data_IF_529836677350
#
_entry.id   IF_529836677350
#
_cell.length_a   1.000
_cell.length_b   1.000
_cell.length_c   1.000
_cell.angle_alpha   90.00
_cell.angle_beta   90.00
_cell.angle_gamma   90.00
#
_symmetry.space_group_name_H-M   'P 1'
#
loop_
_entity.id
_entity.type
_entity.pdbx_description
1 polymer ?
#
# COMPACT_ATOMS: atom_id res chain seq x y z
N UNK A 1 65.45 34.97 -26.19
CA UNK A 1 64.77 33.45 -24.85
C UNK A 1 63.47 33.93 -25.23
N UNK A 2 62.41 33.16 -25.37
CA UNK A 2 61.12 33.34 -25.06
C UNK A 2 60.18 32.03 -24.82
N UNK A 3 60.27 31.90 -23.56
CA UNK A 3 60.06 30.47 -23.26
C UNK A 3 58.61 30.23 -23.67
N UNK A 4 58.11 29.25 -24.24
CA UNK A 4 57.09 28.38 -24.91
C UNK A 4 56.16 27.00 -23.82
N UNK A 5 55.19 27.26 -23.26
CA UNK A 5 54.87 26.32 -22.69
C UNK A 5 54.13 25.87 -22.95
N UNK A 6 54.33 24.51 -23.51
CA UNK A 6 53.37 23.76 -24.09
C UNK A 6 52.13 23.25 -23.19
N UNK A 7 50.93 23.53 -23.73
CA UNK A 7 49.60 23.24 -23.46
C UNK A 7 49.52 21.48 -23.44
N UNK A 8 49.58 20.41 -21.83
CA UNK A 8 49.52 19.23 -22.44
C UNK A 8 47.56 18.63 -22.11
N UNK A 9 47.50 18.60 -23.38
CA UNK A 9 46.12 17.80 -24.01
C UNK A 9 46.38 16.64 -22.70
N UNK A 10 45.27 16.33 -21.57
CA UNK A 10 44.64 15.35 -20.66
C UNK A 10 43.81 15.13 -21.79
N UNK A 11 44.07 14.03 -22.68
CA UNK A 11 43.09 12.97 -23.07
C UNK A 11 42.58 12.31 -21.85
N UNK A 12 41.20 12.29 -21.68
CA UNK A 12 40.33 11.51 -20.48
C UNK A 12 40.25 10.09 -21.24
N UNK A 13 41.13 9.47 -21.13
CA UNK A 13 40.90 7.44 -21.80
C UNK A 13 39.61 7.16 -20.82
N UNK A 14 38.55 7.17 -21.79
CA UNK A 14 37.21 7.11 -21.26
C UNK A 14 37.39 5.32 -20.62
N UNK A 15 36.90 5.53 -19.36
CA UNK A 15 37.21 3.86 -18.68
C UNK A 15 35.87 2.72 -19.68
N UNK A 16 36.33 2.85 -21.08
CA UNK A 16 36.16 1.32 -21.93
C UNK A 16 35.82 0.42 -20.17
N UNK A 17 34.69 0.02 -20.36
CA UNK A 17 33.82 -1.36 -19.76
C UNK A 17 34.57 -2.22 -19.47
N UNK A 18 35.88 -2.89 -18.91
CA UNK A 18 37.09 -3.75 -19.31
C UNK A 18 35.99 -5.35 -19.05
N UNK A 19 34.96 -5.93 -20.17
CA UNK A 19 34.53 -6.57 -19.72
C UNK A 19 35.81 -7.64 -19.94
N UNK A 20 35.72 -9.11 -19.13
CA UNK A 20 36.04 -10.18 -18.21
C UNK A 20 36.38 -10.52 -19.67
N UNK A 21 35.18 -11.11 -20.37
CA UNK A 21 34.88 -12.00 -21.48
C UNK A 21 34.74 -11.08 -22.64
N UNK A 22 35.92 -10.77 -23.23
CA UNK A 22 35.66 -10.46 -24.92
C UNK A 22 35.66 -11.15 -25.74
N UNK A 23 35.40 -11.09 -26.75
CA UNK A 23 34.54 -11.47 -28.09
C UNK A 23 35.68 -12.04 -29.02
N UNK A 24 37.22 -11.44 -28.69
CA UNK A 24 37.67 -11.65 -29.24
C UNK A 24 38.77 -13.29 -29.17
N UNK A 25 38.20 -13.80 -27.89
CA UNK A 25 39.48 -14.73 -27.32
C UNK A 25 38.65 -16.19 -28.04
N UNK A 26 38.40 -16.89 -28.86
CA UNK A 26 37.84 -18.32 -29.41
C UNK A 26 36.86 -19.42 -28.20
N UNK A 27 36.09 -18.05 -27.66
CA UNK A 27 35.46 -18.30 -26.52
C UNK A 27 34.48 -19.13 -26.82
N UNK A 28 34.01 -20.97 -26.88
CA UNK A 28 32.82 -21.23 -26.90
C UNK A 28 31.95 -21.30 -26.20
N UNK A 29 30.99 -21.32 -26.74
CA UNK A 29 29.17 -20.96 -26.05
C UNK A 29 29.27 -21.79 -24.35
N UNK A 30 29.98 -23.38 -24.22
CA UNK A 30 29.51 -23.60 -22.80
C UNK A 30 30.57 -23.19 -22.23
N UNK A 31 32.10 -22.20 -22.40
CA UNK A 31 32.68 -22.15 -21.69
C UNK A 31 32.17 -20.82 -20.73
N UNK A 32 31.96 -20.11 -21.48
CA UNK A 32 31.12 -18.76 -21.01
C UNK A 32 30.37 -18.88 -20.30
N UNK A 33 29.22 -20.09 -20.42
CA UNK A 33 28.27 -20.31 -19.85
C UNK A 33 28.40 -20.64 -18.17
N UNK A 34 29.71 -21.63 -18.15
CA UNK A 34 30.13 -22.42 -17.28
C UNK A 34 31.11 -21.69 -16.62
N UNK A 35 31.33 -20.22 -16.86
CA UNK A 35 31.93 -19.18 -16.39
C UNK A 35 30.89 -18.50 -15.54
N UNK A 36 30.04 -17.93 -15.87
CA UNK A 36 28.67 -17.58 -15.74
C UNK A 36 28.54 -18.29 -14.27
N UNK A 37 27.68 -19.37 -15.05
CA UNK A 37 27.37 -20.36 -13.33
C UNK A 37 28.39 -20.45 -12.18
N UNK A 38 30.06 -20.32 -12.60
CA UNK A 38 30.49 -20.38 -11.46
C UNK A 38 30.79 -18.84 -10.93
N UNK A 39 30.00 -17.85 -11.09
CA UNK A 39 30.28 -16.64 -10.61
C UNK A 39 30.29 -15.42 -11.21
N UNK A 40 30.95 -15.54 -12.49
CA UNK A 40 30.96 -14.10 -13.32
C UNK A 40 29.69 -13.28 -13.69
N UNK A 41 29.73 -12.41 -13.22
CA UNK A 41 28.18 -11.55 -13.77
C UNK A 41 28.02 -11.25 -15.14
N UNK A 42 27.13 -11.61 -15.84
CA UNK A 42 26.92 -11.42 -17.14
C UNK A 42 27.16 -10.14 -17.58
N UNK A 43 26.82 -9.12 -16.53
CA UNK A 43 27.56 -7.78 -17.43
C UNK A 43 28.59 -7.71 -17.31
N UNK A 44 29.76 -8.81 -17.03
CA UNK A 44 30.67 -8.36 -17.29
C UNK A 44 31.24 -9.51 -18.80
N UNK A 45 30.34 -10.12 -19.08
CA UNK A 45 30.42 -10.53 -20.19
C UNK A 45 30.09 -9.64 -21.91
N UNK A 46 31.00 -9.38 -22.96
CA UNK A 46 30.95 -8.57 -23.95
C UNK A 46 29.55 -9.34 -24.63
N UNK A 47 28.57 -8.02 -24.97
CA UNK A 47 27.07 -8.12 -25.15
C UNK A 47 27.08 -9.14 -26.71
N UNK A 48 28.75 -9.07 -27.67
CA UNK A 48 28.52 -9.38 -28.81
C UNK A 48 28.18 -10.94 -28.58
N UNK A 49 28.44 -11.51 -27.81
CA UNK A 49 28.80 -12.89 -27.29
C UNK A 49 27.27 -13.51 -27.24
N UNK A 50 26.37 -12.50 -26.56
CA UNK A 50 24.78 -12.67 -26.00
C UNK A 50 23.95 -14.19 -27.40
N UNK A 51 24.11 -13.77 -28.73
CA UNK A 51 23.23 -13.94 -29.53
C UNK A 51 24.10 -15.09 -29.43
N UNK A 52 25.20 -15.84 -29.24
CA UNK A 52 25.74 -16.96 -29.46
C UNK A 52 25.49 -18.23 -28.10
N UNK A 53 24.80 -17.37 -27.23
CA UNK A 53 24.42 -18.01 -25.26
C UNK A 53 23.32 -18.68 -25.50
N UNK A 54 22.14 -17.60 -26.13
CA UNK A 54 20.57 -18.15 -26.15
C UNK A 54 20.49 -18.82 -26.52
N UNK A 55 20.94 -19.61 -27.84
CA UNK A 55 20.16 -21.21 -28.10
C UNK A 55 20.78 -22.22 -27.17
N UNK A 56 22.06 -22.08 -26.76
CA UNK A 56 22.51 -22.85 -25.50
C UNK A 56 21.82 -22.62 -24.32
N UNK A 57 21.60 -21.69 -23.38
CA UNK A 57 20.57 -21.61 -22.52
C UNK A 57 19.24 -21.71 -22.92
N UNK A 58 18.86 -21.48 -23.87
CA UNK A 58 17.98 -22.25 -23.74
C UNK A 58 17.44 -24.05 -23.78
N UNK A 59 18.31 -24.18 -24.72
CA UNK A 59 18.36 -25.91 -24.39
C UNK A 59 18.81 -26.24 -22.90
N UNK A 60 19.46 -25.93 -22.35
CA UNK A 60 20.35 -25.82 -20.82
C UNK A 60 19.06 -25.56 -19.82
N UNK A 61 18.27 -24.97 -20.11
CA UNK A 61 16.89 -24.09 -19.39
C UNK A 61 15.76 -25.84 -19.34
N UNK A 62 15.39 -26.05 -20.78
CA UNK A 62 15.00 -27.46 -21.11
C UNK A 62 15.54 -28.49 -20.57
N UNK A 63 16.51 -28.81 -20.26
CA UNK A 63 17.18 -29.52 -19.48
C UNK A 63 16.82 -29.98 -18.24
N UNK A 64 17.04 -28.56 -17.57
CA UNK A 64 16.77 -28.03 -15.92
C UNK A 64 15.39 -28.32 -15.58
N UNK A 65 14.49 -28.01 -16.99
CA UNK A 65 13.17 -28.42 -16.35
C UNK A 65 12.79 -30.06 -16.35
N UNK A 66 13.52 -30.44 -17.54
CA UNK A 66 13.08 -31.91 -16.94
C UNK A 66 13.72 -32.57 -15.68
N UNK A 67 14.84 -32.05 -15.18
CA UNK A 67 15.30 -32.68 -14.34
C UNK A 67 14.85 -31.74 -13.18
N UNK A 68 13.80 -30.62 -13.01
CA UNK A 68 12.99 -30.29 -12.02
C UNK A 68 14.18 -29.34 -11.28
N UNK A 69 15.10 -29.06 -11.28
CA UNK A 69 16.34 -28.25 -11.00
C UNK A 69 15.68 -26.52 -10.84
N UNK A 70 14.98 -26.22 -9.91
CA UNK A 70 14.64 -24.92 -9.82
C UNK A 70 15.38 -23.74 -9.23
N UNK A 71 16.62 -24.08 -9.34
CA UNK A 71 18.03 -22.88 -9.05
C UNK A 71 18.13 -22.90 -10.26
N UNK A 72 18.52 -23.71 -11.10
CA UNK A 72 19.21 -23.75 -12.14
C UNK A 72 17.91 -22.82 -13.23
N UNK A 73 16.37 -23.58 -13.13
CA UNK A 73 15.77 -22.80 -13.99
C UNK A 73 15.76 -21.21 -13.59
N UNK A 74 15.72 -20.77 -12.50
CA UNK A 74 15.53 -19.45 -12.43
C UNK A 74 17.09 -18.76 -12.81
N UNK A 75 17.99 -19.19 -12.83
CA UNK A 75 19.57 -18.61 -13.01
C UNK A 75 19.55 -18.14 -15.09
N UNK A 76 18.95 -19.79 -15.55
CA UNK A 76 19.37 -19.45 -17.00
C UNK A 76 18.26 -18.51 -16.93
N UNK A 77 16.67 -18.66 -16.79
CA UNK A 77 15.51 -17.56 -17.20
C UNK A 77 16.37 -16.10 -16.56
N UNK A 78 16.80 -16.04 -15.75
CA UNK A 78 17.57 -14.65 -15.64
C UNK A 78 18.94 -13.82 -16.41
N UNK A 79 19.53 -14.89 -16.76
CA UNK A 79 20.54 -14.54 -17.90
C UNK A 79 19.76 -14.53 -19.35
N UNK A 80 18.58 -15.20 -19.77
CA UNK A 80 17.88 -14.66 -20.90
C UNK A 80 17.40 -13.53 -20.52
N UNK A 81 16.70 -13.45 -19.62
CA UNK A 81 16.27 -11.84 -19.57
C UNK A 81 17.22 -10.81 -19.47
N UNK A 82 17.86 -10.96 -18.83
CA UNK A 82 19.37 -9.88 -19.40
C UNK A 82 19.09 -9.78 -20.44
N UNK A 83 19.92 -11.10 -21.39
CA UNK A 83 20.13 -10.41 -22.32
C UNK A 83 19.43 -9.88 -23.19
N UNK A 84 18.26 -10.24 -23.16
CA UNK A 84 16.65 -9.45 -24.10
C UNK A 84 16.52 -8.63 -23.44
N UNK A 85 17.08 -8.15 -22.33
CA UNK A 85 16.64 -6.03 -22.32
C UNK A 85 17.94 -5.23 -22.58
N UNK A 86 19.09 -6.07 -23.41
CA UNK A 86 20.18 -5.64 -23.23
C UNK A 86 19.92 -4.24 -24.49
N UNK A 87 18.98 -4.24 -25.23
CA UNK A 87 19.14 -3.13 -26.28
C UNK A 87 18.41 -2.17 -25.86
N UNK A 88 17.43 -2.33 -24.72
CA UNK A 88 16.73 -0.70 -24.18
C UNK A 88 18.07 -0.47 -23.41
N UNK A 89 18.60 -0.88 -22.88
CA UNK A 89 19.94 -0.79 -21.77
C UNK A 89 20.66 0.18 -22.87
N UNK A 90 21.08 -0.15 -24.07
CA UNK A 90 21.97 0.97 -24.85
C UNK A 90 21.11 1.62 -25.17
N UNK A 91 19.19 2.03 -25.37
CA UNK A 91 18.92 3.04 -25.64
C UNK A 91 19.31 4.32 -24.78
N UNK A 92 18.67 3.56 -23.13
CA UNK A 92 18.87 4.40 -22.11
C UNK A 92 20.17 5.08 -22.16
N UNK A 93 21.21 4.41 -22.57
CA UNK A 93 22.79 4.98 -22.30
C UNK A 93 22.70 5.79 -23.23
N UNK A 94 22.33 5.40 -24.27
CA UNK A 94 22.42 6.51 -25.17
C UNK A 94 21.35 7.61 -24.72
N UNK A 95 20.25 7.99 -24.37
CA UNK A 95 19.44 8.54 -23.70
C UNK A 95 20.61 9.74 -22.78
N UNK A 96 21.02 8.78 -21.91
CA UNK A 96 21.72 9.67 -20.96
C UNK A 96 23.33 10.38 -20.88
N UNK A 97 23.62 9.70 -22.59
CA UNK A 97 24.89 10.23 -22.89
C UNK A 97 24.98 11.61 -23.84
N UNK A 98 23.23 11.66 -24.51
CA UNK A 98 22.70 13.08 -25.29
C UNK A 98 23.60 13.76 -24.85
N UNK A 99 24.46 14.33 -25.24
CA UNK A 99 24.40 16.41 -24.44
C UNK A 99 23.37 16.72 -24.00
N UNK A 100 23.26 17.49 -23.20
CA UNK A 100 21.96 18.56 -22.60
C UNK A 100 21.99 19.44 -24.10
N UNK A 101 20.87 19.83 -24.09
CA UNK A 101 20.45 20.57 -25.34
C UNK A 101 20.75 22.17 -24.70
N UNK A 102 21.33 23.03 -25.42
CA UNK A 102 22.13 24.07 -24.43
C UNK A 102 20.63 24.94 -24.23
N UNK A 103 20.70 25.76 -22.74
CA UNK A 103 19.87 26.12 -22.18
C UNK A 103 19.23 26.79 -23.06
N UNK A 104 17.94 26.95 -23.43
CA UNK A 104 17.21 28.27 -24.08
C UNK A 104 17.20 29.35 -23.75
N UNK A 105 17.77 30.18 -24.59
CA UNK A 105 18.22 31.56 -24.46
C UNK A 105 16.87 32.02 -23.74
N UNK A 106 16.58 32.78 -22.31
CA UNK A 106 15.39 33.10 -22.15
C UNK A 106 15.45 34.63 -22.70
N UNK A 107 14.45 35.25 -23.66
CA UNK A 107 13.88 36.63 -24.21
C UNK A 107 13.76 36.98 -23.21
N UNK A 108 14.53 38.48 -22.35
CA UNK A 108 13.78 38.95 -21.12
C UNK A 108 12.21 39.18 -21.49
N UNK A 109 11.66 39.52 -20.44
CA UNK A 109 10.31 39.77 -20.45
C UNK A 109 9.88 41.22 -20.89
N UNK A 110 10.87 42.26 -20.36
CA UNK A 110 10.64 43.90 -20.96
C UNK A 110 11.91 44.10 -21.54
N UNK A 111 11.45 45.02 -22.70
CA UNK A 111 12.98 45.81 -23.45
C UNK A 111 13.14 46.67 -21.97
N UNK A 112 14.93 46.88 -22.10
CA UNK A 112 15.27 48.21 -21.06
C UNK A 112 14.23 49.25 -20.94
N UNK A 113 13.57 49.87 -22.31
CA UNK A 113 13.12 51.21 -22.53
C UNK A 113 11.58 51.02 -21.76
N UNK A 114 11.16 49.99 -21.88
CA UNK A 114 9.65 49.94 -20.85
C UNK A 114 9.91 50.07 -19.69
N UNK A 115 10.89 49.21 -19.25
CA UNK A 115 11.58 49.15 -17.99
C UNK A 115 11.60 50.50 -17.58
N UNK A 116 12.26 51.43 -18.03
CA UNK A 116 12.19 52.79 -17.53
C UNK A 116 11.27 53.57 -17.33
N UNK A 117 10.00 53.20 -18.59
CA UNK A 117 9.00 53.81 -18.49
C UNK A 117 8.23 53.51 -17.12
N UNK A 118 7.98 52.26 -17.25
CA UNK A 118 7.24 51.91 -15.77
C UNK A 118 8.33 52.36 -14.33
N UNK A 119 9.88 52.16 -14.37
CA UNK A 119 9.94 52.95 -13.37
C UNK A 119 9.70 54.10 -12.81
N UNK A 120 9.95 54.87 -13.86
CA UNK A 120 9.63 56.39 -13.96
C UNK A 120 7.91 56.69 -13.63
N UNK A 121 6.94 55.88 -13.83
CA UNK A 121 5.73 55.72 -13.64
C UNK A 121 5.59 55.42 -12.53
N UNK A 122 6.10 54.38 -11.52
CA UNK A 122 6.08 54.09 -10.20
C UNK A 122 7.05 55.15 -9.71
N UNK A 123 7.58 55.85 -9.45
CA UNK A 123 8.30 56.87 -9.14
C UNK A 123 7.15 58.19 -8.88
N UNK A 124 6.42 58.37 -9.76
CA UNK A 124 5.20 59.62 -9.68
C UNK A 124 4.09 59.15 -9.39
N UNK A 125 3.70 58.07 -9.45
CA UNK A 125 2.21 57.76 -8.93
C UNK A 125 2.40 57.02 -7.99
N UNK A 126 3.37 56.14 -7.26
CA UNK A 126 3.73 55.96 -5.71
C UNK A 126 3.17 54.64 -5.58
N UNK A 127 2.76 53.99 -6.43
CA UNK A 127 2.10 53.08 -6.38
C UNK A 127 2.13 51.92 -7.21
N UNK A 128 2.18 50.78 -7.49
CA UNK A 128 2.61 49.95 -8.45
C UNK A 128 1.09 48.62 -8.64
N UNK A 129 1.76 48.28 -10.36
CA UNK A 129 0.61 47.76 -10.73
C UNK A 129 0.58 46.05 -10.13
N UNK A 130 0.07 45.09 -10.49
CA UNK A 130 0.29 43.74 -10.46
C UNK A 130 1.69 43.19 -11.76
N UNK A 131 2.54 42.69 -11.21
CA UNK A 131 3.63 42.41 -12.23
C UNK A 131 4.03 41.11 -11.93
N UNK A 132 4.74 40.52 -12.91
CA UNK A 132 5.24 38.75 -12.78
C UNK A 132 5.94 38.67 -12.57
N UNK A 133 6.76 37.99 -11.47
CA UNK A 133 8.40 37.77 -10.79
C UNK A 133 9.57 38.34 -11.46
N UNK A 134 9.75 37.90 -12.81
CA UNK A 134 10.45 38.07 -13.72
C UNK A 134 10.52 39.84 -13.90
N UNK A 135 9.06 40.82 -14.33
CA UNK A 135 9.39 41.98 -14.58
C UNK A 135 9.33 42.71 -13.43
N UNK A 136 9.40 41.98 -12.29
CA UNK A 136 9.19 42.59 -10.31
C UNK A 136 10.96 42.75 -10.24
N UNK A 137 11.66 41.70 -11.27
CA UNK A 137 12.96 41.40 -10.67
C UNK A 137 13.86 42.64 -11.50
N UNK A 138 13.04 42.65 -12.25
CA UNK A 138 13.34 44.19 -13.63
C UNK A 138 13.70 45.17 -13.44
N UNK A 139 12.27 45.62 -13.02
CA UNK A 139 12.00 47.20 -12.29
C UNK A 139 12.58 47.02 -11.08
N UNK A 140 13.06 46.28 -9.58
CA UNK A 140 13.59 46.43 -8.88
C UNK A 140 15.48 46.82 -9.24
N UNK A 141 15.89 46.18 -10.30
CA UNK A 141 17.18 46.73 -10.89
C UNK A 141 17.20 47.95 -11.17
N UNK A 142 16.46 48.38 -12.21
CA UNK A 142 15.95 49.21 -12.78
C UNK A 142 16.04 50.50 -11.51
N UNK A 143 14.49 50.46 -10.88
CA UNK A 143 14.75 51.18 -9.38
C UNK A 143 15.86 51.80 -8.78
N UNK A 144 16.77 50.51 -8.29
CA UNK A 144 17.93 50.91 -7.98
C UNK A 144 18.87 51.53 -8.81
N UNK A 145 19.33 51.58 -9.78
CA UNK A 145 20.15 52.09 -11.16
C UNK A 145 19.26 53.74 -11.00
N UNK A 146 18.18 54.19 -10.74
CA UNK A 146 17.54 55.07 -10.79
C UNK A 146 18.00 56.16 -9.45
N UNK A 147 18.16 54.76 -8.35
CA UNK A 147 18.55 55.54 -7.10
C UNK A 147 20.00 55.96 -7.03
N UNK A 148 20.82 55.49 -7.87
CA UNK A 148 22.02 55.51 -8.15
C UNK A 148 22.56 56.69 -8.72
N UNK A 149 21.81 57.08 -10.07
CA UNK A 149 21.27 58.58 -10.56
C UNK A 149 21.12 59.48 -9.75
N UNK A 150 20.26 59.22 -8.61
CA UNK A 150 20.01 59.99 -7.43
C UNK A 150 21.31 60.70 -6.78
N UNK A 151 21.37 59.78 -6.03
CA UNK A 151 22.53 60.30 -5.21
C UNK A 151 24.06 60.42 -5.94
N UNK A 152 23.96 60.10 -7.11
CA UNK A 152 25.23 61.40 -8.22
C UNK A 152 24.80 62.78 -8.41
N UNK A 153 23.22 62.74 -8.49
CA UNK A 153 23.34 64.35 -8.74
C UNK A 153 22.69 65.05 -7.08
N UNK A 154 22.86 64.54 -5.97
CA UNK A 154 22.95 64.88 -4.43
C UNK A 154 21.50 65.27 -4.02
N UNK A 155 20.40 64.33 -4.58
CA UNK A 155 18.91 64.23 -4.18
C UNK A 155 18.46 63.37 -3.53
N UNK A 156 19.17 63.06 -2.15
CA UNK A 156 19.05 61.93 -1.61
C UNK A 156 17.88 61.91 -1.05
N UNK A 157 16.75 62.61 -0.86
CA UNK A 157 15.14 62.71 -0.82
C UNK A 157 14.96 61.91 -1.71
N UNK A 158 14.73 62.11 -3.50
CA UNK A 158 14.45 61.51 -4.32
C UNK A 158 15.03 59.66 -4.44
N UNK A 159 16.55 59.54 -3.82
CA UNK A 159 17.21 58.22 -3.54
C UNK A 159 16.45 57.20 -2.61
N UNK A 160 16.11 58.29 -1.48
CA UNK A 160 15.68 57.35 -0.53
C UNK A 160 14.04 57.07 -0.75
N UNK A 161 13.27 57.72 -1.77
CA UNK A 161 11.88 56.98 -1.99
C UNK A 161 11.99 56.33 -3.25
N UNK A 162 12.73 55.86 -4.45
CA UNK A 162 13.25 55.28 -4.89
C UNK A 162 13.59 53.73 -4.12
N UNK A 163 14.29 53.93 -3.09
CA UNK A 163 14.74 53.08 -2.07
C UNK A 163 13.52 52.10 -1.58
N UNK A 164 12.71 52.80 -1.18
CA UNK A 164 11.46 52.67 -0.33
C UNK A 164 10.97 52.19 -1.50
N UNK A 165 10.41 52.00 -2.38
CA UNK A 165 9.63 52.29 -3.34
C UNK A 165 10.46 50.64 -4.39
N UNK A 166 11.15 50.64 -4.43
CA UNK A 166 12.17 49.02 -4.78
C UNK A 166 11.46 48.34 -3.67
N UNK A 167 11.71 48.44 -2.31
CA UNK A 167 11.33 47.40 -0.92
C UNK A 167 10.05 46.52 -0.93
N UNK A 168 9.56 47.80 -1.45
CA UNK A 168 8.02 47.87 -1.38
C UNK A 168 7.45 46.73 -2.87
N UNK A 169 7.96 47.03 -3.83
CA UNK A 169 7.66 46.56 -5.06
C UNK A 169 8.14 45.01 -4.83
N UNK A 170 9.26 44.90 -4.25
CA UNK A 170 9.95 43.65 -3.72
C UNK A 170 9.28 42.69 -2.94
N UNK A 171 8.31 43.53 -2.15
CA UNK A 171 8.15 42.27 -1.15
C UNK A 171 6.32 42.02 -1.67
N UNK A 172 6.17 43.35 -2.63
CA UNK A 172 4.72 43.00 -2.61
C UNK A 172 5.05 41.59 -3.80
N UNK A 173 6.18 41.52 -4.74
CA UNK A 173 6.27 40.24 -5.58
C UNK A 173 6.48 39.11 -4.70
N UNK A 174 7.30 39.03 -3.82
CA UNK A 174 7.48 37.74 -2.88
C UNK A 174 6.06 37.77 -2.34
N UNK A 175 5.07 38.43 -1.55
CA UNK A 175 4.11 38.21 -1.24
C UNK A 175 2.98 37.35 -2.12
N UNK A 176 3.03 37.92 -3.57
CA UNK A 176 2.08 37.17 -4.86
C UNK A 176 2.89 35.92 -4.74
N UNK A 177 4.22 35.55 -4.89
CA UNK A 177 4.59 34.56 -4.90
C UNK A 177 4.01 33.52 -3.79
N UNK A 178 4.27 34.00 -2.62
CA UNK A 178 3.93 33.13 -1.79
C UNK A 178 1.76 32.73 -1.53
N UNK A 179 1.49 34.20 -1.92
CA UNK A 179 0.16 33.82 -1.84
C UNK A 179 -0.64 32.80 -3.63
N UNK A 180 0.31 32.78 -4.71
CA UNK A 180 0.04 31.36 -5.48
C UNK A 180 0.16 30.32 -4.74
N UNK A 181 1.41 30.22 -4.55
CA UNK A 181 2.07 28.87 -3.91
C UNK A 181 1.13 28.09 -3.04
N UNK A 182 0.19 29.24 -2.06
CA UNK A 182 -0.37 28.70 -0.73
C UNK A 182 -1.72 28.44 -1.71
N UNK A 183 -2.22 28.78 -2.99
CA UNK A 183 -3.23 28.61 -3.22
C UNK A 183 -3.19 27.13 -4.06
N UNK A 184 -2.03 26.89 -4.86
CA UNK A 184 -1.89 25.60 -5.73
C UNK A 184 -1.83 24.72 -4.27
N UNK A 185 -1.32 24.86 -3.08
CA UNK A 185 -1.47 23.80 -2.18
C UNK A 185 -2.50 23.86 -1.22
N UNK A 186 -3.64 24.87 -1.63
CA UNK A 186 -4.97 24.60 -1.32
C UNK A 186 -5.73 24.10 -2.47
N UNK A 187 -5.33 23.77 -3.58
CA UNK A 187 -6.29 23.08 -4.72
C UNK A 187 -5.53 21.32 -4.31
N UNK A 188 -4.15 21.30 -4.15
CA UNK A 188 -3.87 20.12 -4.28
C UNK A 188 -4.30 18.78 -3.15
N UNK A 189 -4.33 20.00 -1.90
CA UNK A 189 -5.38 19.33 -0.69
C UNK A 189 -6.57 19.54 -0.77
N UNK A 190 -7.28 19.95 -1.36
CA UNK A 190 -8.55 19.31 -2.01
C UNK A 190 -8.77 18.88 -2.87
N UNK A 191 -7.98 18.26 -3.91
CA UNK A 191 -8.27 17.36 -4.56
C UNK A 191 -7.86 16.10 -3.66
N UNK A 192 -6.80 15.77 -2.46
CA UNK A 192 -6.62 14.67 -2.35
C UNK A 192 -7.69 14.41 -0.97
N UNK A 193 -8.21 15.15 -0.46
CA UNK A 193 -9.36 15.64 0.19
C UNK A 193 -10.66 14.55 -0.08
N UNK A 194 -10.79 14.88 -1.61
CA UNK A 194 -11.59 14.85 -2.27
C UNK A 194 -11.06 12.93 -2.77
N UNK A 195 -10.36 12.51 -2.73
CA UNK A 195 -9.60 11.23 -3.37
C UNK A 195 -9.71 10.42 -2.17
N UNK A 196 -9.37 11.00 -1.43
CA UNK A 196 -9.39 10.33 0.37
C UNK A 196 -11.26 9.93 0.64
N UNK A 197 -11.63 10.80 0.26
CA UNK A 197 -13.31 10.38 0.43
C UNK A 197 -13.81 9.86 -0.49
N UNK A 198 -13.67 9.73 -1.48
CA UNK A 198 -14.17 8.60 -2.36
C UNK A 198 -13.17 7.12 -1.70
N UNK A 199 -12.00 7.25 -1.57
CA UNK A 199 -11.39 5.86 -1.01
C UNK A 199 -12.11 5.44 -0.02
N UNK A 200 -12.62 6.33 0.91
CA UNK A 200 -13.44 6.05 2.41
C UNK A 200 -14.54 5.11 1.43
N UNK A 201 -15.45 5.96 1.18
CA UNK A 201 -16.38 5.16 0.51
C UNK A 201 -16.15 3.98 -0.43
N UNK A 202 -15.69 3.62 -0.98
CA UNK A 202 -14.96 2.78 -1.92
C UNK A 202 -14.49 1.22 -0.82
N UNK A 203 -14.19 1.47 0.54
CA UNK A 203 -13.16 0.86 1.66
C UNK A 203 -14.89 0.34 2.32
N UNK A 204 -15.86 1.41 2.34
CA UNK A 204 -16.93 0.57 3.11
C UNK A 204 -17.81 0.01 2.53
N UNK A 205 -17.95 0.36 1.12
CA UNK A 205 -18.84 -0.70 0.20
C UNK A 205 -17.69 -1.72 -0.41
N UNK A 206 -16.69 -2.22 -0.31
CA UNK A 206 -16.17 -3.34 0.24
C UNK A 206 -16.09 -3.95 1.04
N UNK A 207 -16.30 -3.20 2.33
CA UNK A 207 -16.53 -3.87 3.60
C UNK A 207 -18.01 -4.80 3.72
N UNK A 208 -18.53 -3.80 3.35
CA UNK A 208 -20.39 -4.21 3.48
C UNK A 208 -20.09 -5.31 1.93
N UNK A 209 -19.87 -5.55 1.12
CA UNK A 209 -19.95 -6.76 0.25
C UNK A 209 -19.30 -8.05 1.28
N UNK A 210 -17.54 -7.91 1.61
CA UNK A 210 -17.25 -8.92 2.59
C UNK A 210 -18.08 -9.25 3.37
N UNK A 211 -19.23 -8.56 4.44
CA UNK A 211 -19.74 -9.27 5.60
C UNK A 211 -21.48 -9.67 4.57
N UNK A 212 -21.67 -9.07 3.63
CA UNK A 212 -22.44 -10.05 2.76
C UNK A 212 -21.81 -11.37 2.90
N UNK A 213 -21.07 -11.36 1.55
CA UNK A 213 -20.18 -12.88 1.57
C UNK A 213 -20.03 -13.58 2.69
N UNK A 214 -19.73 -13.22 3.66
CA UNK A 214 -19.24 -13.94 5.27
C UNK A 214 -21.07 -14.56 5.74
N UNK A 215 -21.83 -13.79 5.19
CA UNK A 215 -22.99 -14.38 6.13
C UNK A 215 -23.91 -15.11 4.89
N UNK A 216 -23.65 -15.12 3.66
CA UNK A 216 -24.06 -16.18 2.97
C UNK A 216 -23.65 -17.02 3.36
N UNK A 217 -21.99 -17.59 3.18
CA UNK A 217 -21.49 -18.49 3.62
C UNK A 217 -21.51 -19.31 4.80
N UNK A 218 -21.36 -18.86 6.11
CA UNK A 218 -22.28 -19.00 6.73
C UNK A 218 -23.33 -19.14 6.63
N UNK A 219 -24.72 -19.24 6.61
CA UNK A 219 -25.97 -19.72 5.90
C UNK A 219 -25.89 -20.81 5.17
N UNK A 220 -25.01 -20.74 4.10
CA UNK A 220 -24.82 -21.88 3.54
C UNK A 220 -24.03 -23.40 3.96
N UNK A 221 -23.26 -22.86 4.89
CA UNK A 221 -22.70 -24.06 5.89
C UNK A 221 -23.83 -24.74 6.63
N UNK A 222 -24.38 -23.96 7.38
CA UNK A 222 -25.59 -23.95 8.37
C UNK A 222 -26.72 -25.03 7.66
N UNK A 223 -27.02 -24.70 6.22
CA UNK A 223 -28.00 -25.25 6.12
C UNK A 223 -27.13 -26.32 5.41
N UNK A 224 -26.36 -26.71 5.17
CA UNK A 224 -25.63 -27.92 4.58
C UNK A 224 -25.34 -28.98 6.15
N UNK A 225 -25.24 -28.75 7.05
CA UNK A 225 -24.88 -29.36 8.51
C UNK A 225 -26.37 -29.46 8.82
N UNK A 226 -27.46 -28.62 8.42
CA UNK A 226 -28.77 -28.82 8.56
C UNK A 226 -29.44 -30.21 8.11
N UNK A 227 -28.99 -30.44 6.59
CA UNK A 227 -29.07 -31.62 5.99
C UNK A 227 -28.55 -32.63 6.07
N UNK A 228 -26.90 -32.54 6.53
CA UNK A 228 -26.31 -34.24 6.71
C UNK A 228 -27.33 -34.24 8.41
N UNK A 229 -27.26 -33.69 9.18
CA UNK A 229 -27.93 -34.35 10.78
C UNK A 229 -28.95 -35.00 10.07
N UNK A 230 -29.98 -34.48 9.22
CA UNK A 230 -31.43 -34.75 8.84
C UNK A 230 -31.01 -35.83 8.45
N UNK A 231 -30.53 -35.99 7.64
CA UNK A 231 -30.14 -37.56 7.09
C UNK A 231 -29.32 -38.40 7.66
N UNK A 232 -28.69 -38.32 8.65
CA UNK A 232 -27.90 -38.98 9.99
C UNK A 232 -29.08 -39.28 10.51
N UNK A 233 -30.12 -38.68 11.04
CA UNK A 233 -31.09 -38.49 11.91
C UNK A 233 -32.36 -40.30 11.11
N UNK A 234 -32.48 -39.53 9.60
CA UNK A 234 -33.35 -40.16 8.99
C UNK A 234 -32.60 -42.09 8.57
N UNK A 235 -31.44 -41.77 8.58
CA UNK A 235 -30.71 -43.58 8.61
C UNK A 235 -30.71 -43.96 9.94
N UNK A 236 -30.58 -43.50 10.84
CA UNK A 236 -30.77 -43.76 12.26
C UNK A 236 -32.25 -44.26 12.61
N UNK A 237 -33.41 -43.55 11.96
CA UNK A 237 -34.93 -43.68 12.15
C UNK A 237 -35.63 -45.16 11.09
N UNK A 238 -34.52 -45.48 9.62
CA UNK A 238 -34.82 -46.66 9.05
C UNK A 238 -34.55 -47.92 9.60
N UNK A 239 -33.10 -47.79 10.86
CA UNK A 239 -33.06 -49.10 11.37
C UNK A 239 -34.13 -49.53 12.56
N UNK A 240 -35.43 -49.03 12.67
CA UNK A 240 -36.39 -49.19 13.29
C UNK A 240 -37.19 -50.34 12.60
N UNK A 241 -36.78 -50.13 11.51
CA UNK A 241 -38.06 -51.28 10.35
C UNK A 241 -37.12 -52.46 10.15
N UNK A 242 -35.70 -52.51 10.32
CA UNK A 242 -34.89 -53.69 10.29
C UNK A 242 -34.86 -53.86 11.23
N UNK A 243 -34.86 -55.67 11.15
CA UNK A 243 -34.77 -56.77 12.08
C UNK A 243 -33.64 -56.66 13.54
N UNK A 244 -33.88 -57.35 14.38
CA UNK A 244 -32.95 -56.57 15.35
C UNK A 244 -31.45 -57.36 14.85
N UNK A 245 -30.24 -56.87 14.94
CA UNK A 245 -28.86 -57.79 14.68
C UNK A 245 -28.71 -59.36 15.60
N UNK A 246 -28.30 -60.36 15.08
CA UNK A 246 -27.98 -61.11 16.21
C UNK A 246 -26.98 -61.10 17.42
N UNK A 247 -26.40 -60.54 17.85
CA UNK A 247 -26.04 -59.82 19.09
C UNK A 247 -27.18 -59.63 20.10
N UNK A 248 -27.94 -59.13 19.70
CA UNK A 248 -29.34 -58.67 20.99
C UNK A 248 -30.22 -60.29 20.92
N UNK A 249 -30.38 -60.87 19.33
CA UNK A 249 -30.96 -62.19 19.60
C UNK A 249 -30.71 -63.23 20.11
N UNK A 250 -30.08 -63.10 21.27
CA UNK A 250 -29.76 -64.25 22.14
C UNK A 250 -30.91 -64.86 23.15
N UNK A 251 -32.07 -65.85 23.00
CA UNK A 251 -32.47 -66.75 23.55
C UNK A 251 -32.19 -66.85 24.89
N UNK A 252 -32.88 -66.83 26.05
CA UNK A 252 -32.33 -67.39 27.21
C UNK A 252 -31.99 -68.79 27.13
N UNK A 253 -31.05 -69.05 28.24
CA UNK A 253 -31.25 -70.40 28.13
C UNK A 253 -32.40 -71.38 28.65
N UNK A 254 -33.57 -70.83 29.29
CA UNK A 254 -34.49 -71.41 29.54
C UNK A 254 -35.51 -71.94 28.39
N UNK A 255 -35.51 -70.94 27.54
CA UNK A 255 -35.72 -71.37 25.97
C UNK A 255 -35.42 -72.57 25.14
N UNK A 256 -33.65 -72.47 25.44
CA UNK A 256 -33.01 -73.50 24.60
C UNK A 256 -32.94 -74.49 25.50
N UNK A 257 -33.24 -74.68 26.14
CA UNK A 257 -33.49 -75.88 27.12
C UNK A 257 -35.00 -76.43 26.98
N UNK A 258 -35.73 -75.92 26.83
CA UNK A 258 -37.64 -76.30 26.27
C UNK A 258 -37.54 -76.96 24.89
N UNK A 259 -36.46 -76.03 24.33
CA UNK A 259 -36.38 -76.46 23.10
C UNK A 259 -35.79 -78.13 22.42
N UNK A 260 -34.66 -77.88 23.33
CA UNK A 260 -33.76 -79.21 23.17
C UNK A 260 -34.50 -80.45 23.72
N UNK A 261 -35.51 -80.36 24.74
CA UNK A 261 -36.89 -81.33 25.12
C UNK A 261 -37.73 -81.55 24.53
N UNK A 262 -38.38 -80.80 24.00
CA UNK A 262 -39.01 -80.52 22.90
C UNK A 262 -38.28 -81.72 21.89
N UNK A 263 -37.64 -81.57 21.09
CA UNK A 263 -36.70 -82.18 20.59
C UNK A 263 -36.50 -83.97 20.90
N UNK A 264 -35.96 -83.59 22.18
CA UNK A 264 -35.67 -84.93 22.18
C UNK A 264 -37.20 -85.84 22.61
N UNK A 265 -38.15 -85.66 23.00
CA UNK A 265 -39.33 -85.66 23.28
C UNK A 265 -40.20 -86.04 22.08
N UNK A 266 -39.97 -85.66 20.94
CA UNK A 266 -40.26 -85.83 19.23
C UNK A 266 -39.40 -87.16 19.14
N UNK A 267 -38.16 -87.12 18.97
CA UNK A 267 -37.70 -88.24 18.96
C UNK A 267 -37.77 -89.54 19.73
N UNK A 268 -38.08 -89.21 20.62
CA UNK A 268 -38.83 -90.45 22.09
C UNK A 268 -40.04 -90.94 21.87
N UNK A 269 -41.05 -90.56 20.15
CA UNK A 269 -42.17 -90.50 20.06
C UNK A 269 -43.14 -90.27 20.90
N UNK A 270 -42.89 -88.84 21.87
CA UNK A 270 -44.08 -88.91 23.10
C UNK A 270 -44.68 -87.59 22.58
N UNK A 271 -45.74 -87.65 21.41
CA UNK A 271 -46.10 -86.86 20.83
C UNK A 271 -47.19 -85.61 21.56
N UNK A 272 -47.80 -86.62 22.41
CA UNK A 272 -48.55 -85.36 23.73
C UNK A 272 -47.70 -84.89 24.41
N UNK A 273 -46.53 -85.16 24.96
CA UNK A 273 -46.06 -84.54 25.95
C UNK A 273 -45.28 -83.06 25.17
N UNK A 274 -44.26 -83.57 23.91
CA UNK A 274 -43.30 -82.42 23.11
C UNK A 274 -44.84 -81.63 22.97
N UNK A 275 -46.15 -81.75 22.44
CA UNK A 275 -47.28 -80.40 22.16
C UNK A 275 -47.73 -79.78 23.49
N UNK A 276 -47.29 -80.20 24.59
CA UNK A 276 -47.74 -79.17 26.04
C UNK A 276 -45.65 -78.55 25.68
N UNK A 277 -45.07 -78.91 25.71
CA UNK A 277 -43.68 -78.50 25.61
C UNK A 277 -43.61 -77.49 24.87
N UNK A 278 -44.10 -77.77 23.59
CA UNK A 278 -44.05 -76.73 21.91
C UNK A 278 -44.53 -75.42 22.62
N UNK A 279 -45.88 -75.80 23.12
CA UNK A 279 -46.84 -74.48 23.59
C UNK A 279 -46.05 -73.63 24.51
N UNK A 280 -45.63 -74.35 25.41
CA UNK A 280 -44.78 -73.62 26.52
C UNK A 280 -43.44 -72.67 25.99
N UNK A 281 -42.68 -73.32 24.85
CA UNK A 281 -41.41 -72.54 24.45
C UNK A 281 -42.08 -71.59 23.31
N UNK A 282 -43.23 -71.73 22.47
CA UNK A 282 -43.91 -71.00 21.50
C UNK A 282 -44.40 -69.34 22.18
N UNK A 283 -44.88 -69.73 23.12
CA UNK A 283 -45.09 -68.68 24.25
C UNK A 283 -44.29 -68.03 25.28
N UNK A 284 -43.04 -68.83 25.45
CA UNK A 284 -41.69 -68.36 26.16
C UNK A 284 -41.10 -67.24 24.60
N UNK A 285 -40.77 -67.98 23.74
CA UNK A 285 -40.28 -67.38 22.48
C UNK A 285 -40.83 -66.42 22.02
N UNK A 286 -41.96 -66.26 21.56
CA UNK A 286 -42.83 -64.66 21.66
C UNK A 286 -42.75 -63.41 22.30
N UNK A 287 -42.55 -64.09 23.74
CA UNK A 287 -42.10 -63.21 25.16
C UNK A 287 -40.71 -62.36 24.60
N UNK A 288 -39.18 -63.58 24.11
CA UNK A 288 -38.45 -62.95 24.37
C UNK A 288 -38.12 -62.04 22.75
N UNK A 289 -38.58 -62.55 22.03
CA UNK A 289 -39.17 -61.74 20.73
C UNK A 289 -38.97 -60.08 20.76
N UNK A 290 -40.60 -60.27 21.40
CA UNK A 290 -41.16 -58.64 21.93
C UNK A 290 -39.81 -58.02 22.84
N UNK A 291 -39.66 -58.65 23.52
CA UNK A 291 -38.13 -58.13 24.90
C UNK A 291 -36.80 -57.68 24.06
N UNK A 292 -36.46 -58.48 23.07
CA UNK A 292 -35.52 -57.84 21.87
C UNK A 292 -35.57 -56.94 21.40
N UNK A 293 -37.03 -56.66 20.55
CA UNK A 293 -37.48 -55.63 19.85
C UNK A 293 -37.36 -54.40 20.40
N UNK A 294 -37.51 -54.76 21.82
CA UNK A 294 -37.92 -53.42 22.26
C UNK A 294 -36.60 -52.75 22.77
N UNK A 295 -35.57 -53.95 23.07
CA UNK A 295 -34.23 -53.46 23.49
C UNK A 295 -33.12 -52.69 22.59
N UNK A 296 -33.77 -53.36 21.25
CA UNK A 296 -33.51 -53.32 19.83
C UNK A 296 -33.77 -51.59 19.94
N UNK A 297 -34.71 -51.43 19.88
CA UNK A 297 -35.62 -49.48 19.61
C UNK A 297 -34.65 -49.05 20.90
N UNK A 298 -34.72 -49.51 22.04
CA UNK A 298 -34.39 -48.36 23.08
C UNK A 298 -32.53 -48.26 22.74
N UNK A 299 -31.72 -49.19 21.90
CA UNK A 299 -30.29 -48.89 21.64
C UNK A 299 -30.84 -47.82 20.76
N UNK A 300 -31.31 -47.81 19.58
CA UNK A 300 -31.91 -47.01 18.79
C UNK A 300 -31.98 -45.65 19.41
N UNK A 301 -33.23 -45.70 20.03
CA UNK A 301 -33.33 -44.16 20.35
C UNK A 301 -32.57 -44.05 21.29
N UNK A 302 -31.83 -44.69 22.28
CA UNK A 302 -30.30 -43.67 23.03
C UNK A 302 -29.38 -43.18 21.77
N UNK A 303 -28.99 -43.94 20.47
CA UNK A 303 -27.94 -43.17 19.78
C UNK A 303 -28.95 -42.15 19.10
N UNK A 304 -29.73 -41.84 18.69
CA UNK A 304 -30.80 -41.05 18.20
C UNK A 304 -30.47 -40.17 18.95
N UNK A 305 -30.49 -40.27 20.12
CA UNK A 305 -30.27 -39.33 21.11
C UNK A 305 -28.92 -38.56 21.63
N UNK A 306 -27.91 -39.27 21.37
CA UNK A 306 -26.51 -39.22 21.57
C UNK A 306 -26.02 -38.41 20.59
N UNK A 307 -26.55 -38.81 18.91
CA UNK A 307 -26.52 -37.97 18.12
C UNK A 307 -26.88 -36.78 18.11
N UNK A 308 -28.07 -36.49 18.28
CA UNK A 308 -28.87 -35.06 18.40
C UNK A 308 -27.86 -34.24 19.81
N UNK A 309 -27.54 -34.84 20.60
CA UNK A 309 -26.40 -33.73 21.82
C UNK A 309 -25.38 -33.71 20.66
N UNK A 310 -24.55 -34.40 20.01
CA UNK A 310 -23.76 -34.25 19.08
C UNK A 310 -23.20 -33.26 17.84
N UNK A 311 -24.63 -33.04 17.50
CA UNK A 311 -25.17 -32.62 16.47
C UNK A 311 -25.50 -30.97 16.51
N UNK A 312 -25.82 -31.20 17.88
CA UNK A 312 -26.22 -29.76 19.14
C UNK A 312 -25.40 -28.93 19.36
N UNK A 313 -23.90 -29.61 19.74
CA UNK A 313 -22.93 -29.21 19.93
C UNK A 313 -21.76 -28.70 18.92
N UNK A 314 -22.19 -29.23 17.92
CA UNK A 314 -20.80 -29.00 16.70
C UNK A 314 -21.77 -27.88 15.93
N UNK A 315 -22.86 -27.56 15.91
CA UNK A 315 -24.08 -26.84 15.71
C UNK A 315 -23.68 -25.08 16.30
N UNK A 316 -23.55 -25.28 17.97
CA UNK A 316 -23.08 -24.73 18.73
C UNK A 316 -21.70 -23.91 18.75
N UNK A 317 -21.10 -24.44 18.76
CA UNK A 317 -19.11 -24.87 17.95
C UNK A 317 -19.20 -24.10 17.03
N UNK A 318 -20.19 -24.23 15.72
CA UNK A 318 -19.37 -23.54 14.66
C UNK A 318 -20.33 -22.09 14.27
N UNK A 319 -21.37 -21.80 15.27
CA UNK A 319 -21.78 -20.78 15.50
C UNK A 319 -21.33 -19.74 16.46
N UNK A 320 -20.41 -20.17 17.05
CA UNK A 320 -19.58 -19.34 17.82
C UNK A 320 -18.42 -18.93 16.77
N UNK A 321 -17.86 -19.96 16.17
CA UNK A 321 -16.68 -19.61 15.18
C UNK A 321 -17.06 -18.61 14.31
N UNK A 322 -18.06 -18.84 13.16
CA UNK A 322 -18.81 -17.27 12.84
C UNK A 322 -18.80 -16.34 13.51
N UNK A 323 -19.57 -16.38 14.45
CA UNK A 323 -20.09 -15.16 15.27
C UNK A 323 -18.00 -14.66 15.81
N UNK A 324 -17.36 -15.24 16.14
CA UNK A 324 -16.06 -14.56 16.08
C UNK A 324 -15.35 -14.34 14.99
N UNK A 325 -15.09 -14.69 13.66
CA UNK A 325 -15.06 -14.28 12.26
C UNK A 325 -15.37 -13.43 12.28
N UNK A 326 -16.94 -13.16 12.35
CA UNK A 326 -18.30 -11.86 12.41
C UNK A 326 -17.30 -10.64 13.39
N UNK A 327 -17.17 -11.07 14.07
CA UNK A 327 -16.69 -9.80 15.31
C UNK A 327 -15.06 -9.35 14.32
N UNK A 328 -14.18 -10.69 14.18
CA UNK A 328 -12.95 -10.05 13.89
C UNK A 328 -13.29 -9.26 12.53
N UNK A 329 -14.05 -9.23 11.50
CA UNK A 329 -14.04 -8.72 10.49
C UNK A 329 -14.63 -7.25 10.82
N UNK A 330 -15.55 -7.14 11.59
CA UNK A 330 -15.84 -5.90 12.25
C UNK A 330 -15.02 -4.81 12.66
N UNK A 331 -14.09 -5.51 13.88
CA UNK A 331 -13.04 -5.03 14.09
C UNK A 331 -12.05 -4.12 13.24
N UNK A 332 -11.76 -5.18 12.41
CA UNK A 332 -10.74 -4.96 10.93
C UNK A 332 -11.55 -3.89 10.15
N UNK A 333 -12.49 -3.87 9.61
CA UNK A 333 -12.98 -3.08 8.71
C UNK A 333 -13.27 -1.66 10.10
N UNK A 334 -13.47 -1.92 11.14
CA UNK A 334 -13.99 -0.15 11.80
C UNK A 334 -12.52 0.20 11.94
N UNK A 335 -11.23 -0.36 12.45
CA UNK A 335 -9.70 0.07 12.62
C UNK A 335 -9.52 0.63 10.78
N UNK A 336 -9.66 0.11 10.02
CA UNK A 336 -9.69 1.13 8.30
C UNK A 336 -10.03 1.67 8.32
N UNK A 337 -11.70 1.78 8.89
CA UNK A 337 -12.52 3.01 8.42
C UNK A 337 -11.74 4.18 9.47
N UNK A 338 -11.42 4.05 11.09
CA UNK A 338 -11.11 4.80 11.60
C UNK A 338 -9.99 5.65 10.93
N UNK A 339 -8.88 4.91 10.77
CA UNK A 339 -7.84 5.29 9.92
C UNK A 339 -8.06 6.13 9.02
N UNK A 340 -8.89 5.66 8.26
CA UNK A 340 -9.09 6.55 6.55
C UNK A 340 -10.00 7.64 7.07
N UNK A 341 -10.58 8.02 7.99
CA UNK A 341 -11.15 9.22 8.57
C UNK A 341 -10.14 10.46 9.86
N UNK A 342 -9.21 9.37 10.18
CA UNK A 342 -8.38 10.52 10.32
C UNK A 342 -7.50 10.97 9.53
N UNK A 343 -7.12 10.31 8.51
CA UNK A 343 -6.67 10.48 7.51
C UNK A 343 -6.74 11.81 6.93
N UNK A 344 -8.53 11.64 6.75
CA UNK A 344 -9.15 12.78 6.41
C UNK A 344 -9.49 14.21 7.28
N UNK A 345 -9.67 13.76 8.15
CA UNK A 345 -9.38 15.15 9.00
C UNK A 345 -8.10 15.93 9.23
N UNK A 346 -7.07 14.87 9.11
CA UNK A 346 -5.94 15.96 9.10
C UNK A 346 -5.71 16.55 8.08
N UNK A 347 -6.33 15.79 6.90
CA UNK A 347 -6.67 16.51 5.32
C UNK A 347 -7.09 17.92 5.26
N UNK A 348 -8.45 18.03 6.24
CA UNK A 348 -9.30 18.83 6.39
C UNK A 348 -8.44 19.80 7.34
N UNK A 349 -7.82 19.31 8.21
CA UNK A 349 -7.00 20.85 9.25
C UNK A 349 -5.91 21.46 8.44
N UNK A 350 -5.26 20.56 7.92
CA UNK A 350 -4.25 20.93 7.17
C UNK A 350 -4.53 21.79 6.25
N UNK A 351 -5.83 21.43 5.38
CA UNK A 351 -6.92 22.61 4.42
C UNK A 351 -6.89 23.87 5.27
N UNK A 352 -7.19 23.81 6.19
CA UNK A 352 -7.88 24.89 6.98
C UNK A 352 -6.85 25.79 7.84
N UNK A 353 -5.69 25.42 7.85
CA UNK A 353 -4.53 25.95 8.63
C UNK A 353 -4.09 26.92 7.08
N UNK A 354 -4.05 25.95 5.75
CA UNK A 354 -3.43 26.66 4.68
C UNK A 354 -4.37 27.85 4.05
N UNK A 355 -5.65 27.82 4.41
CA UNK A 355 -6.34 28.96 3.87
C UNK A 355 -6.32 30.27 4.66
N UNK A 356 -6.03 29.95 6.38
CA UNK A 356 -5.93 31.26 6.71
C UNK A 356 -4.76 31.71 6.75
N UNK A 357 -3.35 30.71 6.47
CA UNK A 357 -2.20 31.36 6.22
C UNK A 357 -2.36 32.24 4.88
N UNK A 358 -3.05 32.12 4.19
CA UNK A 358 -3.19 32.67 2.31
C UNK A 358 -4.10 33.98 3.24
N UNK A 359 -5.22 33.94 4.22
CA UNK A 359 -5.58 35.25 4.04
C UNK A 359 -4.55 35.97 5.02
N UNK A 360 -4.19 35.99 5.66
CA UNK A 360 -2.86 36.32 6.33
C UNK A 360 -2.02 36.75 4.93
N UNK A 361 -1.65 36.29 4.33
CA UNK A 361 -0.60 36.74 2.96
C UNK A 361 -1.37 37.43 2.36
N UNK A 362 -2.73 38.10 1.94
CA UNK A 362 -3.57 38.62 1.17
C UNK A 362 -3.13 39.94 2.36
N UNK A 363 -4.04 40.08 3.37
CA UNK A 363 -4.01 41.35 4.04
C UNK A 363 -2.27 41.74 4.74
N UNK A 364 -1.42 41.02 4.35
CA UNK A 364 0.26 41.63 4.38
C UNK A 364 0.27 42.16 3.14
N UNK A 365 -0.46 41.71 1.53
CA UNK A 365 -0.56 42.09 0.87
C UNK A 365 -1.40 43.17 0.59
N UNK A 366 -2.44 43.71 0.80
CA UNK A 366 -2.89 44.53 1.27
C UNK A 366 -2.53 45.99 1.84
N UNK A 367 -1.29 45.60 2.81
CA UNK A 367 -1.19 46.44 3.69
C UNK A 367 0.35 46.81 3.31
N UNK A 368 0.77 46.18 2.11
CA UNK A 368 2.18 46.79 1.38
C UNK A 368 1.81 47.79 0.42
N UNK A 369 0.43 47.86 -0.03
CA UNK A 369 0.13 48.26 -1.35
C UNK A 369 -0.52 49.89 -0.47
N UNK A 370 -1.11 50.01 1.09
CA UNK A 370 -1.70 51.24 1.06
C UNK A 370 -0.52 52.17 1.36
N UNK A 371 -1.04 53.24 0.81
CA UNK A 371 -0.19 54.37 0.61
C UNK A 371 0.48 54.92 2.26
N UNK A 372 1.89 54.90 2.52
CA UNK A 372 2.17 55.11 3.92
C UNK A 372 1.84 56.53 4.14
N UNK A 373 0.35 57.03 4.57
CA UNK A 373 -0.03 58.37 4.93
C UNK A 373 1.12 59.27 5.45
N UNK A 374 1.77 60.20 4.46
CA UNK A 374 2.68 61.14 5.07
C UNK A 374 2.76 61.25 6.68
N UNK A 375 3.97 60.66 7.38
CA UNK A 375 4.33 60.53 8.62
C UNK A 375 4.71 62.31 8.87
N UNK A 376 3.25 62.51 9.37
CA UNK A 376 3.09 64.21 9.81
C UNK A 376 4.23 64.21 10.47
N UNK A 377 5.61 64.70 10.80
CA UNK A 377 6.35 65.28 11.65
C UNK A 377 6.73 64.35 12.82
N UNK A 378 7.42 62.92 12.30
CA UNK A 378 8.66 62.49 13.14
C UNK A 378 9.07 63.73 14.18
N UNK A 379 9.09 63.86 15.59
CA UNK A 379 9.27 63.83 16.82
C UNK A 379 10.09 62.88 16.67
N UNK A 380 11.47 63.13 16.78
CA UNK A 380 12.41 62.16 17.42
C UNK A 380 12.04 60.98 18.27
N UNK A 381 12.05 59.87 17.99
CA UNK A 381 11.59 58.93 18.91
C UNK A 381 12.30 58.85 20.16
N UNK A 382 11.39 58.87 21.33
CA UNK A 382 11.77 59.31 22.94
C UNK A 382 12.39 57.78 22.83
N UNK A 383 13.77 57.94 23.84
CA UNK A 383 14.59 56.79 23.94
C UNK A 383 13.96 55.99 25.14
N UNK A 384 12.91 56.03 25.78
CA UNK A 384 12.17 55.01 26.95
C UNK A 384 11.10 54.29 26.17
N UNK A 385 10.55 54.29 24.70
CA UNK A 385 9.98 53.19 24.31
C UNK A 385 10.48 52.35 23.61
N UNK A 386 9.88 50.70 24.40
CA UNK A 386 10.76 49.35 24.10
C UNK A 386 10.37 48.99 22.46
N UNK A 387 10.96 49.08 21.62
CA UNK A 387 11.46 48.84 19.91
C UNK A 387 10.71 47.60 19.73
N UNK A 388 8.87 47.68 19.82
CA UNK A 388 8.31 46.19 20.48
C UNK A 388 7.50 46.03 18.88
N UNK A 389 7.33 46.37 18.08
CA UNK A 389 6.04 46.11 17.06
C UNK A 389 6.19 45.53 15.32
N UNK A 390 7.46 46.51 14.72
CA UNK A 390 7.63 46.19 13.33
C UNK A 390 8.65 44.54 13.19
N UNK A 391 9.61 44.53 14.49
CA UNK A 391 10.42 43.41 14.20
C UNK A 391 9.59 42.33 14.54
N UNK A 392 7.96 42.37 14.67
CA UNK A 392 7.17 40.79 14.83
C UNK A 392 6.85 40.43 13.59
N UNK A 393 6.05 41.50 12.85
CA UNK A 393 5.70 41.05 11.77
C UNK A 393 6.70 40.85 10.13
N UNK A 394 7.77 41.48 10.37
CA UNK A 394 8.83 41.28 9.44
C UNK A 394 9.36 39.76 9.95
N UNK A 395 9.48 39.62 10.93
CA UNK A 395 10.25 37.98 11.55
C UNK A 395 9.01 36.85 11.64
N UNK A 396 7.63 36.74 11.71
CA UNK A 396 6.89 36.05 11.00
C UNK A 396 7.04 36.17 9.50
N UNK A 397 6.97 37.01 8.68
CA UNK A 397 7.28 37.00 6.96
C UNK A 397 8.47 36.02 6.90
N UNK A 398 9.65 36.00 7.84
CA UNK A 398 10.68 35.48 7.62
C UNK A 398 10.46 34.21 7.94
N UNK A 399 9.70 33.74 9.52
CA UNK A 399 9.35 32.46 9.78
C UNK A 399 8.29 31.54 8.57
N UNK A 400 7.61 31.91 7.77
CA UNK A 400 6.61 32.01 6.81
C UNK A 400 7.80 31.42 5.60
N UNK A 401 8.30 32.63 5.00
CA UNK A 401 9.61 32.10 3.96
C UNK A 401 10.32 31.12 4.36
N UNK A 402 10.92 30.73 5.53
CA UNK A 402 11.84 29.78 5.91
C UNK A 402 11.28 28.53 6.24
N UNK A 403 9.89 28.77 6.78
CA UNK A 403 9.15 27.50 6.65
C UNK A 403 8.90 27.06 5.15
N UNK A 404 8.42 28.26 4.23
CA UNK A 404 8.37 27.58 2.76
C UNK A 404 9.69 26.71 2.39
N UNK A 405 10.94 27.51 2.31
CA UNK A 405 12.14 27.30 1.62
C UNK A 405 12.61 26.14 2.36
N UNK A 406 12.46 25.78 3.78
CA UNK A 406 13.38 24.97 4.26
C UNK A 406 12.77 23.57 4.34
N UNK A 407 10.98 23.33 4.46
CA UNK A 407 9.83 21.89 4.38
C UNK A 407 9.99 21.14 2.99
N UNK A 408 10.31 22.52 2.12
CA UNK A 408 10.52 21.79 0.74
C UNK A 408 11.44 20.72 0.14
N UNK A 409 12.28 20.92 1.01
CA UNK A 409 13.47 19.90 1.01
C UNK A 409 13.32 17.86 1.67
N UNK A 410 13.08 17.50 1.00
CA UNK A 410 13.13 15.59 1.31
C UNK A 410 11.65 15.48 1.51
N UNK A 411 10.19 15.24 1.13
CA UNK A 411 9.84 14.23 0.67
C UNK A 411 9.73 13.50 -0.39
N UNK A 412 10.31 13.30 -0.99
CA UNK A 412 10.98 12.34 -2.32
C UNK A 412 11.88 11.29 -2.08
N UNK A 413 12.51 11.35 -0.72
CA UNK A 413 13.03 9.89 -0.05
C UNK A 413 12.29 9.01 0.26
N UNK A 414 11.92 8.18 -0.50
CA UNK A 414 11.10 6.64 -0.09
C UNK A 414 11.31 7.01 1.15
N UNK A 415 10.80 7.07 2.18
CA UNK A 415 10.70 6.03 3.45
C UNK A 415 10.63 5.08 3.40
N UNK A 416 11.92 4.71 3.97
CA UNK A 416 12.08 3.06 4.08
C UNK A 416 11.96 2.42 5.04
N UNK A 417 10.51 1.84 4.86
CA UNK A 417 9.84 0.75 5.54
C UNK A 417 10.60 0.55 6.74
N UNK A 418 10.03 0.69 7.92
CA UNK A 418 11.09 -0.59 9.07
C UNK A 418 11.22 -1.78 8.21
N UNK A 419 12.48 -2.63 7.97
CA UNK A 419 11.84 -4.29 7.13
C UNK A 419 11.47 -4.70 8.80
N UNK A 420 10.86 -5.64 8.74
CA UNK A 420 10.42 -5.96 9.73
C UNK A 420 11.23 -7.18 9.53
N UNK A 421 11.95 -7.32 10.85
CA UNK A 421 13.33 -8.11 10.94
C UNK A 421 12.11 -9.55 10.67
N UNK A 422 12.58 -10.60 10.05
CA UNK A 422 11.88 -11.69 10.60
C UNK A 422 12.05 -12.48 11.99
N UNK A 423 10.47 -12.74 12.38
CA UNK A 423 10.88 -13.14 14.15
C UNK A 423 11.16 -14.51 13.96
N UNK A 424 12.88 -14.58 14.80
CA UNK A 424 13.27 -16.00 14.67
C UNK A 424 12.13 -17.16 14.91
N UNK A 425 11.52 -17.88 13.85
CA UNK A 425 11.02 -19.66 14.64
C UNK A 425 11.76 -20.09 16.27
N UNK A 426 11.15 -19.45 17.58
CA UNK A 426 11.19 -20.09 18.70
C UNK A 426 11.08 -21.83 18.52
N UNK A 427 12.38 -22.54 18.19
CA UNK A 427 12.57 -23.76 18.81
C UNK A 427 12.35 -24.01 20.17
N UNK A 428 11.49 -23.90 20.46
CA UNK A 428 11.27 -24.76 22.07
C UNK A 428 11.17 -26.18 21.85
N UNK A 429 12.14 -26.90 22.19
CA UNK A 429 12.08 -28.35 22.39
C UNK A 429 11.55 -28.55 23.72
N UNK A 430 10.47 -29.48 23.40
CA UNK A 430 10.05 -30.64 24.27
C UNK A 430 9.34 -31.28 23.52
#
# INVERSE_FOLDING_TARGET
MMSTRAVSTISSRGKSQQYQIVYGFNTEPRNVIQQMLSGIDISLVDPQIYPLLVPYLENLLEKARNDNDLYKIKEFEFYLSYINYQPRREELTRILKRPRPPPPVKVPVLTKEQVQAEVNWIIEAGTFSTYSQEEVDLLVVGLREKRAEYIQQGDYLAAERAENLSHKLFNNGQLTTVESLQQNKCVDLKQKLKDASEDLESSKKKWEELYSNLKESANNEFAELERQHNEQIRELEALFDEKPPPSIRKYSPTLLNLRRREEAMISSKLYAQASKIKEQADELQQQEDQQQIERWHRQIRTRINQTKTEQAKQLSSRKAFWKAEEQQMVREADSEIDQAQKAIDHLKNSLKNNLDARKMTTVMKKETRKKTKRVSTQKLPNLSTPRRDLHNTETRQRQILNHSIYTITNRNTPIKSPMKTPKRPNTSVM
#
